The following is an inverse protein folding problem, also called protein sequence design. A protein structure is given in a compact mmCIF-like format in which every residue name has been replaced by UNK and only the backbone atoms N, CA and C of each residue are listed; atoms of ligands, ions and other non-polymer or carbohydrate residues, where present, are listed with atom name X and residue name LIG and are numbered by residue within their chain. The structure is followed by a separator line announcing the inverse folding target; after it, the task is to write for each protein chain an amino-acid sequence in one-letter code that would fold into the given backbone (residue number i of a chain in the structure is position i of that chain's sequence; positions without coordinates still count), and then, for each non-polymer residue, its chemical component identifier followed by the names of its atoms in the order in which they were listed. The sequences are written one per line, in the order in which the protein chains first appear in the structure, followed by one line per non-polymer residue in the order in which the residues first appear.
data_IF_309048992330
#
_entry.id   IF_309048992330
#
_cell.length_a   1.000
_cell.length_b   1.000
_cell.length_c   1.000
_cell.angle_alpha   90.00
_cell.angle_beta   90.00
_cell.angle_gamma   90.00
#
_symmetry.space_group_name_H-M   'P 1'
#
loop_
_entity.id
_entity.type
_entity.pdbx_description
1 polymer ?
#
# COMPACT_ATOMS: atom_id res chain seq x y z
N UNK A 1 10.12 39.15 21.43
CA UNK A 1 9.29 38.36 21.07
C UNK A 1 8.54 38.04 19.52
N UNK A 2 9.33 37.46 18.61
CA UNK A 2 9.34 37.25 17.52
C UNK A 2 8.32 35.77 17.36
N UNK A 3 6.91 36.58 16.56
CA UNK A 3 5.66 35.25 16.57
C UNK A 3 5.70 34.52 15.17
N UNK A 4 6.42 33.30 16.05
CA UNK A 4 6.59 32.40 14.70
C UNK A 4 5.34 32.26 13.86
N UNK A 5 5.74 31.73 12.31
CA UNK A 5 4.64 31.87 11.27
C UNK A 5 3.96 30.26 11.80
N UNK A 6 2.81 30.13 11.63
CA UNK A 6 1.77 29.29 11.60
C UNK A 6 2.29 27.87 11.48
N UNK A 7 2.97 27.60 10.07
CA UNK A 7 3.60 26.68 9.30
C UNK A 7 5.06 26.19 10.17
N UNK A 8 5.54 27.19 10.82
CA UNK A 8 6.50 27.00 11.06
C UNK A 8 6.63 26.28 12.38
N UNK A 9 5.24 26.66 12.97
CA UNK A 9 4.75 26.14 14.35
C UNK A 9 4.32 24.89 14.37
N UNK A 10 3.63 24.46 13.72
CA UNK A 10 3.09 23.23 12.69
C UNK A 10 4.15 21.98 12.67
N UNK A 11 5.61 22.84 12.16
CA UNK A 11 6.38 22.21 11.76
C UNK A 11 7.28 20.93 12.96
N UNK A 12 7.17 22.29 13.70
CA UNK A 12 7.84 22.19 14.89
C UNK A 12 7.09 21.43 15.84
N UNK A 13 5.56 21.15 16.03
CA UNK A 13 4.82 20.00 16.89
C UNK A 13 4.61 19.22 16.41
N UNK A 14 4.58 18.95 14.80
CA UNK A 14 4.90 17.51 14.69
C UNK A 14 6.04 16.70 14.38
N UNK A 15 6.89 17.81 14.56
CA UNK A 15 8.54 17.08 14.24
C UNK A 15 9.41 17.03 15.88
N UNK A 16 8.58 17.47 17.07
CA UNK A 16 8.74 17.45 17.95
C UNK A 16 7.75 15.95 19.11
N UNK A 17 6.76 15.69 18.30
CA UNK A 17 5.68 14.75 18.59
C UNK A 17 5.17 15.42 20.07
N UNK A 18 5.56 16.23 20.41
CA UNK A 18 5.84 17.04 22.32
C UNK A 18 6.64 16.51 22.68
N UNK A 19 7.72 16.02 22.65
CA UNK A 19 9.11 15.91 23.41
C UNK A 19 9.71 17.18 23.45
N UNK A 20 9.63 17.90 25.03
CA UNK A 20 9.44 19.08 25.32
C UNK A 20 11.62 19.19 25.39
N UNK A 21 11.95 17.89 25.66
CA UNK A 21 13.70 18.56 24.93
C UNK A 21 14.29 19.08 24.24
N UNK A 22 13.00 18.20 23.01
CA UNK A 22 13.66 18.68 21.49
C UNK A 22 13.40 20.23 21.44
N UNK A 23 12.45 20.50 21.62
CA UNK A 23 11.66 21.42 21.74
C UNK A 23 13.01 23.05 22.59
N UNK A 24 13.53 22.55 23.71
CA UNK A 24 14.66 23.19 24.59
C UNK A 24 15.67 23.45 23.49
N UNK A 25 16.43 22.17 23.12
CA UNK A 25 17.12 22.13 22.02
C UNK A 25 17.23 23.04 21.16
N UNK A 26 15.91 23.04 20.13
CA UNK A 26 15.41 24.05 19.02
C UNK A 26 15.40 25.62 19.31
N UNK A 27 14.73 25.54 20.82
CA UNK A 27 15.24 27.28 21.24
C UNK A 27 16.73 27.56 21.30
N UNK A 28 17.25 26.65 21.74
CA UNK A 28 18.62 27.15 22.20
C UNK A 28 19.26 26.89 21.05
N UNK A 29 19.21 26.72 20.19
CA UNK A 29 19.88 26.27 18.44
C UNK A 29 19.53 27.90 18.01
N UNK A 30 18.30 28.34 17.68
CA UNK A 30 18.01 29.69 17.22
C UNK A 30 17.84 30.89 18.08
N UNK A 31 18.66 30.56 19.48
CA UNK A 31 18.69 31.75 20.40
C UNK A 31 20.48 32.21 19.64
N UNK A 32 20.94 31.19 19.47
CA UNK A 32 22.69 31.20 18.91
C UNK A 32 22.91 31.79 17.19
N UNK A 33 21.62 31.33 16.28
CA UNK A 33 22.25 31.20 15.06
C UNK A 33 21.73 33.59 14.94
N UNK A 34 21.10 34.01 15.76
CA UNK A 34 21.02 35.65 15.98
C UNK A 34 20.07 36.21 14.79
N UNK A 35 19.41 35.65 13.65
CA UNK A 35 18.54 36.38 12.96
C UNK A 35 17.28 35.44 12.12
N UNK A 36 16.23 35.68 11.83
CA UNK A 36 14.96 35.28 11.82
C UNK A 36 15.10 34.29 10.32
N UNK A 37 15.70 35.12 9.14
CA UNK A 37 16.17 34.18 8.03
C UNK A 37 16.83 33.13 8.53
N UNK A 38 17.77 32.82 9.67
CA UNK A 38 18.34 31.78 10.64
C UNK A 38 17.67 30.79 10.77
N UNK A 39 16.43 29.99 10.39
CA UNK A 39 15.28 29.50 11.15
C UNK A 39 15.88 27.87 10.67
N UNK A 40 16.13 27.83 9.48
CA UNK A 40 16.36 26.88 8.81
C UNK A 40 17.86 26.36 8.95
N UNK A 41 18.63 27.07 8.94
CA UNK A 41 20.50 26.99 9.72
C UNK A 41 20.13 26.47 11.30
N UNK A 42 19.44 27.39 11.75
CA UNK A 42 19.15 26.80 13.49
C UNK A 42 18.34 25.45 13.68
N UNK A 43 17.47 25.05 13.03
CA UNK A 43 16.73 23.99 12.46
C UNK A 43 18.11 22.54 12.32
N UNK A 44 18.39 22.91 11.47
CA UNK A 44 19.76 21.83 10.93
C UNK A 44 21.21 21.91 11.91
N UNK A 45 21.41 23.07 13.05
CA UNK A 45 21.88 22.81 13.96
C UNK A 45 21.91 22.33 14.95
N UNK A 46 20.46 22.81 15.62
CA UNK A 46 19.60 21.86 16.59
C UNK A 46 19.22 20.38 16.06
N UNK A 47 19.43 20.10 15.12
CA UNK A 47 19.66 18.14 14.65
C UNK A 47 20.41 17.69 15.14
N UNK A 48 22.04 18.43 14.86
CA UNK A 48 23.41 17.98 14.91
C UNK A 48 23.27 17.62 16.54
N UNK A 49 22.78 19.09 17.32
CA UNK A 49 22.66 19.10 19.00
C UNK A 49 21.94 18.13 19.35
N UNK A 50 20.79 17.53 18.65
CA UNK A 50 19.84 16.83 19.46
C UNK A 50 20.12 14.97 19.09
N UNK A 51 20.76 15.19 17.94
CA UNK A 51 21.80 14.09 17.24
C UNK A 51 22.83 13.52 18.47
N UNK A 52 23.38 14.71 18.73
CA UNK A 52 24.91 14.29 19.56
C UNK A 52 24.41 13.76 20.90
N UNK A 53 23.20 14.73 21.58
CA UNK A 53 22.90 14.29 22.99
C UNK A 53 21.79 12.79 22.71
N UNK A 54 21.35 12.73 21.75
CA UNK A 54 20.44 11.16 21.31
C UNK A 54 21.32 10.41 21.59
N UNK A 55 22.81 10.31 20.97
CA UNK A 55 24.22 9.33 20.76
C UNK A 55 24.76 9.64 22.06
N UNK A 56 24.90 10.20 23.03
CA UNK A 56 26.19 10.54 24.02
C UNK A 56 25.54 10.09 25.20
N UNK A 57 24.16 10.67 25.55
CA UNK A 57 23.49 10.85 26.79
C UNK A 57 22.32 9.55 26.89
N UNK A 58 21.99 9.26 25.61
CA UNK A 58 20.99 7.88 25.67
C UNK A 58 21.89 7.09 24.84
N UNK A 59 22.19 6.76 23.89
CA UNK A 59 22.44 5.06 23.39
C UNK A 59 23.58 5.01 24.24
N UNK A 60 24.97 5.76 24.10
CA UNK A 60 26.06 5.21 24.57
C UNK A 60 26.25 4.97 26.02
N UNK A 61 25.24 5.39 26.53
CA UNK A 61 24.62 5.17 28.64
C UNK A 61 24.52 4.04 27.97
N UNK A 62 23.41 2.78 27.21
CA UNK A 62 22.37 2.12 27.67
C UNK A 62 23.60 0.53 27.69
N UNK A 63 23.19 -0.46 28.27
CA UNK A 63 23.53 -1.67 28.22
C UNK A 63 23.59 -2.29 26.69
N UNK A 64 25.16 -2.49 26.27
CA UNK A 64 25.63 -2.81 24.96
C UNK A 64 24.37 -4.20 24.38
N UNK A 65 23.61 -4.87 24.78
CA UNK A 65 22.50 -5.83 24.32
C UNK A 65 21.19 -4.70 24.13
N UNK A 66 21.02 -4.15 24.81
CA UNK A 66 19.88 -3.20 24.63
C UNK A 66 20.78 -2.25 23.21
N UNK A 67 21.77 -1.83 23.19
CA UNK A 67 22.52 -1.17 22.20
C UNK A 67 21.98 -1.99 21.10
N UNK A 68 22.29 -3.28 21.01
CA UNK A 68 22.17 -4.26 19.49
C UNK A 68 20.81 -4.18 19.83
N UNK A 69 19.76 -4.28 20.46
CA UNK A 69 18.41 -4.63 20.23
C UNK A 69 17.83 -3.05 19.30
N UNK A 70 18.20 -2.05 19.60
CA UNK A 70 17.86 -1.03 18.96
C UNK A 70 18.37 -0.62 17.82
N UNK A 71 19.66 -0.83 17.50
CA UNK A 71 20.22 -0.83 16.08
C UNK A 71 19.67 -2.00 14.69
N UNK A 72 19.70 -3.26 15.65
CA UNK A 72 18.99 -4.22 15.12
C UNK A 72 17.27 -3.67 14.38
N UNK A 73 16.51 -3.48 15.14
CA UNK A 73 15.17 -3.16 15.06
C UNK A 73 15.12 -1.85 14.44
N UNK A 74 15.87 -1.17 14.32
CA UNK A 74 15.83 0.52 13.73
C UNK A 74 14.89 0.54 12.87
N UNK A 75 15.54 -0.73 11.64
CA UNK A 75 14.98 -0.88 10.04
C UNK A 75 13.35 -1.02 10.37
N UNK A 76 13.35 -1.70 11.14
CA UNK A 76 11.26 -1.60 11.03
C UNK A 76 10.98 -0.70 11.75
N UNK A 77 9.63 -0.51 10.59
CA UNK A 77 9.04 0.73 10.45
C UNK A 77 7.49 0.91 11.80
N UNK A 78 7.83 -0.22 12.57
CA UNK A 78 6.31 -1.01 13.35
C UNK A 78 7.01 -2.01 13.45
N UNK A 79 6.94 -2.65 15.16
CA UNK A 79 7.41 -3.73 15.72
C UNK A 79 6.66 -4.50 16.87
N UNK A 80 6.73 -5.54 17.25
CA UNK A 80 5.93 -6.35 18.28
C UNK A 80 6.86 -7.37 18.88
N UNK A 81 6.92 -7.97 20.06
CA UNK A 81 7.82 -8.58 20.56
C UNK A 81 7.95 -9.88 19.63
N UNK A 82 6.68 -10.47 19.07
CA UNK A 82 6.73 -11.91 18.17
C UNK A 82 7.96 -11.17 16.50
N UNK A 83 7.49 -10.08 16.52
CA UNK A 83 8.37 -9.97 15.28
C UNK A 83 9.52 -9.38 15.48
N UNK A 84 9.87 -8.97 16.29
CA UNK A 84 11.10 -8.94 16.71
C UNK A 84 12.42 -9.43 17.02
N UNK A 85 11.53 -11.02 18.07
CA UNK A 85 12.18 -12.16 17.91
C UNK A 85 12.09 -13.17 16.42
N UNK A 86 11.29 -13.11 15.86
CA UNK A 86 11.62 -13.59 14.32
C UNK A 86 12.21 -12.84 13.95
N UNK A 87 12.59 -11.60 13.62
CA UNK A 87 13.52 -10.66 12.80
C UNK A 87 14.96 -11.13 13.21
N UNK A 88 15.24 -10.89 14.47
CA UNK A 88 16.34 -11.02 14.60
C UNK A 88 16.72 -12.25 14.96
N UNK A 89 15.88 -13.80 14.89
CA UNK A 89 16.30 -15.06 15.53
C UNK A 89 16.60 -14.76 17.03
N UNK A 90 15.62 -14.59 17.76
CA UNK A 90 15.89 -14.67 19.36
C UNK A 90 14.37 -14.48 20.12
N UNK A 91 14.87 -14.74 21.28
CA UNK A 91 13.83 -14.70 22.19
C UNK A 91 13.40 -13.60 23.49
N UNK A 92 14.35 -12.42 23.31
CA UNK A 92 14.85 -11.66 24.48
C UNK A 92 13.90 -10.84 24.23
N UNK A 93 13.14 -10.39 23.00
CA UNK A 93 12.72 -9.07 22.77
C UNK A 93 12.01 -8.59 24.05
N UNK A 94 11.07 -9.27 24.46
CA UNK A 94 9.99 -9.05 25.66
C UNK A 94 10.46 -7.97 26.79
N UNK A 95 11.94 -9.09 27.03
CA UNK A 95 13.03 -8.01 27.92
C UNK A 95 13.58 -6.91 27.52
N UNK A 96 13.58 -7.09 26.30
CA UNK A 96 14.14 -5.67 26.11
C UNK A 96 13.35 -4.56 25.76
N UNK A 97 12.12 -4.70 24.91
CA UNK A 97 10.93 -3.94 25.19
C UNK A 97 10.15 -3.19 26.61
N UNK A 98 10.43 -4.13 27.34
CA UNK A 98 9.94 -3.64 28.86
C UNK A 98 11.41 -3.03 29.30
N UNK A 99 12.73 -3.06 28.82
CA UNK A 99 13.33 -2.17 29.75
C UNK A 99 13.33 -0.83 28.99
N UNK A 100 13.38 -0.94 27.41
CA UNK A 100 12.89 0.27 26.91
C UNK A 100 11.92 0.89 27.35
N UNK A 101 10.77 0.76 27.55
CA UNK A 101 9.53 1.61 28.39
C UNK A 101 10.13 1.93 29.76
N UNK A 102 10.32 1.17 30.10
CA UNK A 102 10.72 1.30 31.86
C UNK A 102 11.78 2.30 31.89
N UNK A 103 12.17 2.68 30.94
CA UNK A 103 13.80 3.48 30.87
C UNK A 103 13.46 4.58 29.91
N UNK A 104 11.93 4.65 29.29
CA UNK A 104 11.11 5.53 28.61
C UNK A 104 12.20 5.91 27.38
N UNK A 105 13.07 5.30 26.61
CA UNK A 105 14.04 5.09 25.82
C UNK A 105 13.30 4.75 24.41
N UNK A 106 12.18 6.64 23.68
CA UNK A 106 12.26 6.71 22.88
C UNK A 106 10.93 5.88 21.91
N UNK A 107 10.26 4.85 22.78
CA UNK A 107 9.45 3.82 22.15
C UNK A 107 8.22 4.37 22.42
N UNK A 108 6.95 4.60 21.34
CA UNK A 108 6.00 4.94 20.85
C UNK A 108 4.82 3.76 20.62
N UNK A 109 4.01 3.89 21.85
CA UNK A 109 2.64 2.55 21.37
C UNK A 109 2.04 3.32 20.55
N UNK A 110 1.51 2.30 19.12
CA UNK A 110 1.21 2.32 18.36
C UNK A 110 -0.78 2.21 18.49
N UNK A 111 -0.85 1.26 19.56
CA UNK A 111 -2.76 0.68 19.55
C UNK A 111 -2.73 1.13 21.45
N UNK A 112 -4.21 1.08 21.54
CA UNK A 112 -4.30 0.92 23.37
C UNK A 112 -3.62 0.05 24.45
N UNK A 113 -3.43 -1.26 23.47
CA UNK A 113 -2.74 -2.22 24.32
C UNK A 113 -1.17 -2.28 24.50
N UNK A 114 -0.82 -1.50 23.58
CA UNK A 114 0.79 -1.94 24.34
C UNK A 114 1.40 -2.73 23.18
N UNK A 115 0.81 -3.71 22.04
CA UNK A 115 1.62 -4.58 21.65
C UNK A 115 2.43 -4.02 20.56
N UNK A 116 2.03 -3.01 19.62
CA UNK A 116 2.78 -2.41 18.67
C UNK A 116 3.41 -0.98 19.19
N UNK A 117 4.64 -1.06 18.37
CA UNK A 117 5.37 0.19 19.12
C UNK A 117 5.91 0.57 18.03
N UNK A 118 6.38 1.54 17.87
CA UNK A 118 7.49 2.41 16.81
C UNK A 118 8.27 3.26 17.85
N UNK A 119 9.62 3.24 16.94
CA UNK A 119 10.79 4.60 17.47
C UNK A 119 10.13 5.60 17.22
N UNK A 120 10.32 6.66 18.48
CA UNK A 120 10.34 8.41 17.97
C UNK A 120 10.90 8.74 16.93
N UNK A 121 10.51 9.12 15.60
CA UNK A 121 11.50 9.61 14.55
C UNK A 121 12.86 9.58 14.36
N UNK A 122 12.65 11.08 15.20
CA UNK A 122 14.08 11.41 15.43
C UNK A 122 15.09 10.14 15.53
N UNK A 123 14.78 9.58 16.90
CA UNK A 123 15.33 8.59 17.33
C UNK A 123 15.81 7.52 16.42
N UNK A 124 14.60 6.95 15.37
CA UNK A 124 14.71 5.86 14.81
C UNK A 124 15.74 6.41 13.57
N UNK A 125 15.64 7.98 12.98
CA UNK A 125 16.39 8.55 11.99
C UNK A 125 17.93 8.25 12.64
N UNK A 126 18.44 9.04 13.76
CA UNK A 126 19.71 8.58 14.37
C UNK A 126 20.09 7.08 14.01
N UNK A 127 19.53 6.09 15.01
CA UNK A 127 19.67 4.83 14.82
C UNK A 127 19.82 4.32 13.38
N UNK A 128 19.23 4.57 12.22
CA UNK A 128 19.22 4.13 11.24
C UNK A 128 20.79 4.57 10.56
N UNK A 129 21.01 5.68 10.39
CA UNK A 129 22.20 6.93 9.67
C UNK A 129 23.52 6.15 10.48
N UNK A 130 23.33 5.44 11.83
CA UNK A 130 24.49 5.06 12.33
C UNK A 130 24.40 3.40 12.00
N UNK A 131 23.67 2.65 11.84
CA UNK A 131 23.45 1.24 10.63
C UNK A 131 23.58 1.37 9.18
N UNK A 132 23.56 2.73 8.38
CA UNK A 132 24.24 2.76 7.42
C UNK A 132 25.25 2.37 7.07
N UNK A 133 26.37 3.01 8.27
CA UNK A 133 27.73 2.57 8.18
C UNK A 133 28.29 0.94 8.42
N UNK A 134 27.40 0.15 8.09
CA UNK A 134 27.02 -1.47 9.26
C UNK A 134 25.74 -1.79 8.22
N UNK A 135 25.21 -1.63 7.13
CA UNK A 135 23.85 -2.37 6.95
C UNK A 135 23.16 -3.21 7.85
N UNK A 136 21.67 -3.19 8.09
CA UNK A 136 20.86 -4.11 8.44
C UNK A 136 21.09 -5.19 7.90
N UNK A 137 21.50 -6.28 8.33
CA UNK A 137 21.88 -7.75 7.90
C UNK A 137 20.31 -7.85 7.09
N UNK A 138 20.82 -8.13 5.85
CA UNK A 138 19.50 -9.05 4.89
C UNK A 138 18.69 -9.90 5.37
N UNK A 139 19.89 -10.50 5.97
CA UNK A 139 18.93 -11.58 6.88
C UNK A 139 17.75 -11.42 7.94
N UNK A 140 17.93 -9.94 8.21
CA UNK A 140 16.50 -9.40 9.34
C UNK A 140 15.58 -9.55 8.74
N UNK A 141 15.75 -8.36 7.28
CA UNK A 141 14.78 -8.22 6.43
C UNK A 141 13.86 -9.33 5.32
N UNK A 142 14.57 -10.53 5.89
CA UNK A 142 14.27 -11.69 5.05
C UNK A 142 13.33 -12.17 6.06
N UNK A 143 13.42 -12.29 7.19
CA UNK A 143 12.51 -12.67 8.40
C UNK A 143 11.37 -12.24 8.98
N UNK A 144 11.57 -10.94 8.61
CA UNK A 144 10.60 -9.65 8.70
C UNK A 144 9.96 -10.00 7.94
N UNK A 145 10.25 -10.34 6.70
CA UNK A 145 9.54 -10.66 5.84
C UNK A 145 8.52 -11.67 5.78
N UNK A 146 9.50 -13.21 5.73
CA UNK A 146 8.68 -14.03 6.37
C UNK A 146 7.78 -13.96 7.29
N UNK A 147 7.54 -13.21 8.29
CA UNK A 147 6.81 -13.59 9.70
C UNK A 147 5.43 -12.35 9.18
N UNK A 148 5.74 -11.11 8.15
CA UNK A 148 4.62 -10.47 7.66
C UNK A 148 3.93 -11.42 6.98
N UNK A 149 4.23 -12.00 6.29
CA UNK A 149 3.67 -13.20 4.70
C UNK A 149 3.06 -14.21 5.76
N UNK A 150 3.56 -14.52 7.11
CA UNK A 150 2.80 -15.58 7.73
C UNK A 150 1.34 -15.11 8.79
N UNK A 151 1.62 -13.54 8.74
CA UNK A 151 0.33 -13.13 9.41
C UNK A 151 -0.36 -12.49 8.56
N UNK A 152 -0.45 -12.97 6.93
CA UNK A 152 -1.08 -12.17 6.06
C UNK A 152 -1.00 -10.14 5.58
N UNK A 153 -0.02 -9.88 6.39
CA UNK A 153 0.37 -8.68 6.13
C UNK A 153 1.31 -8.84 4.65
N UNK A 154 0.49 -8.50 4.01
CA UNK A 154 1.69 -8.61 2.56
C UNK A 154 2.12 -7.59 1.91
N UNK A 155 1.80 -6.54 2.25
CA UNK A 155 1.90 -4.80 2.29
C UNK A 155 3.91 -4.82 2.83
N UNK A 156 3.59 -5.19 4.11
CA UNK A 156 4.99 -4.93 5.27
C UNK A 156 5.61 -5.88 4.71
N UNK A 157 5.31 -7.48 4.15
CA UNK A 157 6.01 -8.70 3.65
C UNK A 157 6.78 -8.39 2.31
N UNK A 158 6.41 -7.77 1.27
CA UNK A 158 6.77 -7.27 -0.16
C UNK A 158 8.01 -5.71 0.32
N UNK A 159 7.30 -5.17 1.28
CA UNK A 159 8.33 -3.68 1.53
C UNK A 159 9.71 -4.78 2.11
N UNK A 160 9.46 -4.98 3.01
CA UNK A 160 11.02 -6.05 3.67
C UNK A 160 11.29 -6.85 2.75
N UNK A 161 10.80 -7.32 1.71
CA UNK A 161 11.64 -8.08 0.57
C UNK A 161 12.34 -7.24 0.08
N UNK A 162 11.97 -5.75 -0.57
CA UNK A 162 12.13 -4.81 -1.31
C UNK A 162 13.77 -4.00 -0.67
N UNK A 163 13.44 -3.67 0.72
CA UNK A 163 14.47 -3.31 1.22
C UNK A 163 15.55 -4.22 1.65
N UNK A 164 15.35 -5.30 1.77
CA UNK A 164 16.62 -6.93 1.45
C UNK A 164 17.22 -6.61 0.13
N UNK A 165 16.60 -6.01 -0.77
CA UNK A 165 17.48 -6.09 -2.10
C UNK A 165 16.83 -7.50 -2.59
N UNK A 166 15.83 -8.24 -2.12
CA UNK A 166 15.74 -9.65 -2.68
C UNK A 166 14.44 -9.64 -3.89
N UNK A 167 14.60 -8.42 -4.89
CA UNK A 167 13.68 -8.50 -5.92
C UNK A 167 12.56 -9.68 -6.58
N UNK A 168 13.10 -10.77 -6.48
CA UNK A 168 12.29 -11.79 -7.06
C UNK A 168 11.36 -12.22 -5.70
N UNK A 169 12.23 -12.28 -4.59
CA UNK A 169 10.67 -12.51 -2.67
C UNK A 169 9.54 -11.57 -3.44
N UNK A 170 10.27 -10.28 -3.55
CA UNK A 170 9.24 -9.39 -3.15
C UNK A 170 7.88 -9.80 -4.50
N UNK A 171 8.66 -9.80 -5.77
CA UNK A 171 7.56 -10.35 -6.57
C UNK A 171 6.74 -11.86 -6.62
N UNK A 172 7.31 -12.54 -6.04
CA UNK A 172 6.26 -13.94 -6.02
C UNK A 172 5.69 -12.98 -4.68
N UNK A 173 5.42 -12.81 -3.70
CA UNK A 173 4.66 -12.06 -2.85
C UNK A 173 3.24 -11.66 -3.65
N UNK A 174 4.01 -10.85 -4.24
CA UNK A 174 2.81 -9.76 -5.28
C UNK A 174 2.10 -10.73 -6.45
N UNK A 175 2.93 -11.59 -7.07
CA UNK A 175 1.88 -12.57 -7.98
C UNK A 175 1.05 -13.50 -6.85
N UNK A 176 1.33 -13.61 -5.84
CA UNK A 176 0.08 -14.36 -4.74
C UNK A 176 -0.82 -13.67 -4.07
N UNK A 177 -1.23 -12.50 -4.62
CA UNK A 177 -2.06 -11.11 -4.41
C UNK A 177 -3.43 -11.85 -5.16
N UNK A 178 -4.58 -11.77 -4.69
CA UNK A 178 -5.86 -12.41 -5.09
C UNK A 178 -6.26 -10.90 -6.04
N UNK A 179 -7.25 -11.25 -7.12
CA UNK A 179 -7.72 -9.86 -7.36
C UNK A 179 -8.41 -9.22 -6.70
N UNK A 180 -9.47 -9.56 -5.63
CA UNK A 180 -9.85 -8.99 -4.56
C UNK A 180 -8.91 -8.27 -3.88
N UNK A 181 -7.64 -8.83 -3.09
CA UNK A 181 -6.72 -7.64 -2.75
C UNK A 181 -6.69 -6.67 -3.87
N UNK A 182 -6.10 -6.98 -5.23
CA UNK A 182 -5.92 -6.25 -6.20
C UNK A 182 -6.88 -4.52 -6.18
N UNK A 183 -8.45 -5.25 -6.09
CA UNK A 183 -9.35 -4.10 -5.94
C UNK A 183 -9.74 -3.63 -5.18
N UNK A 184 -8.92 -3.80 -3.99
CA UNK A 184 -8.83 -2.82 -2.57
C UNK A 184 -8.44 -1.54 -3.14
N UNK A 185 -9.11 -0.16 -2.99
CA UNK A 185 -8.27 1.11 -2.76
C UNK A 185 -6.87 1.34 -2.35
N UNK A 186 -6.33 0.52 -1.26
CA UNK A 186 -4.69 0.53 -0.93
C UNK A 186 -4.01 -0.05 -1.91
N UNK A 187 -4.20 -0.86 -2.50
CA UNK A 187 -3.64 -2.10 -3.09
C UNK A 187 -2.94 -1.43 -4.63
N UNK A 188 -3.85 -0.26 -4.81
CA UNK A 188 -3.22 -0.15 -6.53
C UNK A 188 -2.45 0.95 -6.43
N UNK A 189 -2.74 1.71 -5.19
CA UNK A 189 -1.77 2.74 -5.43
C UNK A 189 -0.01 2.19 -4.97
N UNK A 190 -0.36 1.22 -4.04
CA UNK A 190 0.92 0.07 -3.19
C UNK A 190 1.20 -0.26 -4.33
N UNK A 191 0.65 -1.36 -5.70
CA UNK A 191 1.42 -1.98 -6.43
C UNK A 191 2.42 -0.98 -7.71
N UNK A 192 1.53 0.18 -7.69
CA UNK A 192 2.41 0.94 -8.29
C UNK A 192 3.23 1.73 -7.99
N UNK A 193 3.22 1.58 -6.74
CA UNK A 193 4.44 1.80 -6.07
C UNK A 193 5.63 1.27 -6.06
N UNK A 194 5.44 -0.18 -5.68
CA UNK A 194 6.08 -1.13 -5.86
C UNK A 194 7.16 -1.35 -7.22
N UNK A 195 5.89 -0.97 -8.54
CA UNK A 195 6.72 -1.13 -9.60
C UNK A 195 7.59 -0.16 -10.17
N UNK A 196 7.96 1.45 -9.48
CA UNK A 196 8.87 2.25 -9.11
C UNK A 196 10.78 1.04 -8.70
N UNK A 197 9.95 0.29 -7.38
CA UNK A 197 11.06 -0.53 -7.42
C UNK A 197 11.76 -1.30 -7.87
N UNK A 198 10.82 -2.27 -8.68
CA UNK A 198 10.89 -3.74 -8.85
C UNK A 198 11.45 -3.52 -10.84
N UNK A 199 12.73 -4.04 -11.42
CA UNK A 199 12.76 -4.36 -12.51
C UNK A 199 11.73 -4.36 -13.79
N UNK A 200 11.86 -3.73 -14.64
CA UNK A 200 10.95 -4.18 -15.87
C UNK A 200 11.09 -5.82 -16.23
N UNK A 201 12.19 -6.23 -16.22
CA UNK A 201 12.32 -7.44 -16.35
C UNK A 201 11.61 -8.56 -15.42
N UNK A 202 11.75 -8.07 -14.35
CA UNK A 202 10.55 -9.13 -13.21
C UNK A 202 9.24 -8.79 -13.77
N UNK A 203 8.64 -7.33 -13.52
CA UNK A 203 7.46 -7.43 -14.10
C UNK A 203 6.92 -8.33 -14.67
N UNK A 204 8.06 -8.33 -16.01
CA UNK A 204 7.51 -9.04 -17.49
C UNK A 204 7.79 -10.33 -17.22
N UNK A 205 8.42 -11.17 -15.90
CA UNK A 205 8.81 -12.29 -15.92
C UNK A 205 7.81 -13.62 -15.65
N UNK A 206 6.18 -13.12 -15.76
CA UNK A 206 5.22 -14.18 -16.00
C UNK A 206 3.88 -13.52 -16.18
N UNK A 207 2.87 -14.17 -16.41
CA UNK A 207 1.63 -13.50 -16.94
C UNK A 207 0.96 -12.78 -15.82
N UNK A 208 1.11 -13.50 -14.75
CA UNK A 208 0.72 -13.14 -13.68
C UNK A 208 1.17 -11.84 -13.17
N UNK A 209 2.23 -11.52 -12.95
CA UNK A 209 2.60 -9.74 -12.64
C UNK A 209 1.79 -8.92 -13.88
N UNK A 210 2.18 -9.67 -14.95
CA UNK A 210 1.70 -8.51 -16.08
C UNK A 210 0.27 -8.45 -16.05
N UNK A 211 -0.47 -9.16 -15.85
CA UNK A 211 -1.82 -8.97 -15.82
C UNK A 211 -1.90 -8.16 -14.41
N UNK A 212 -1.82 -8.21 -13.56
CA UNK A 212 -1.71 -7.75 -11.83
C UNK A 212 -1.36 -6.29 -12.10
N UNK A 213 -0.06 -6.08 -12.53
CA UNK A 213 0.17 -4.31 -12.63
C UNK A 213 -0.59 -3.71 -13.84
N UNK A 214 -0.71 -4.53 -15.11
CA UNK A 214 -1.38 -3.55 -15.91
C UNK A 214 -3.16 -3.44 -15.60
N UNK A 215 -3.89 -4.32 -14.60
CA UNK A 215 -5.10 -3.86 -14.29
C UNK A 215 -4.73 -2.46 -13.41
N UNK A 216 -3.74 -2.79 -12.14
CA UNK A 216 -3.31 -1.37 -11.68
C UNK A 216 -2.98 -0.15 -12.25
N UNK A 217 -2.45 0.03 -13.68
CA UNK A 217 -2.08 0.95 -14.60
C UNK A 217 -3.78 1.48 -15.09
N UNK A 218 -4.13 0.56 -15.52
CA UNK A 218 -5.72 0.63 -16.24
C UNK A 218 -6.91 1.35 -15.29
N UNK A 219 -6.54 0.75 -13.96
CA UNK A 219 -7.30 1.36 -13.05
C UNK A 219 -7.24 2.89 -12.60
N UNK A 220 -5.80 2.65 -12.49
CA UNK A 220 -5.40 4.32 -12.03
C UNK A 220 -4.98 5.48 -13.27
N UNK A 221 -5.86 4.66 -14.67
CA UNK A 221 -6.00 5.66 -15.84
C UNK A 221 -4.89 5.88 -16.63
N UNK A 222 -3.87 5.14 -16.47
CA UNK A 222 -2.80 5.09 -17.37
C UNK A 222 -2.27 3.97 -18.33
N UNK A 223 -3.57 4.69 -19.13
CA UNK A 223 -4.12 3.31 -20.35
C UNK A 223 -2.84 2.94 -21.06
N UNK A 224 -1.72 3.76 -21.75
CA UNK A 224 -0.94 3.63 -22.94
C UNK A 224 0.01 2.62 -21.91
N UNK A 225 0.43 3.16 -20.58
CA UNK A 225 1.37 2.14 -20.19
C UNK A 225 0.65 0.46 -19.68
N UNK A 226 -0.76 0.55 -19.43
CA UNK A 226 -1.72 -0.63 -19.48
C UNK A 226 -1.39 -1.47 -20.37
N UNK A 227 -1.61 -0.73 -21.90
CA UNK A 227 -1.56 -1.30 -22.95
C UNK A 227 -0.50 -1.96 -23.16
N UNK A 228 0.47 -1.22 -23.47
CA UNK A 228 1.99 -1.79 -23.61
C UNK A 228 2.21 -2.87 -22.74
N UNK A 229 2.15 -2.94 -21.35
CA UNK A 229 2.18 -3.74 -20.41
C UNK A 229 1.31 -5.47 -20.76
N UNK A 230 0.47 -4.79 -20.85
CA UNK A 230 -0.74 -6.23 -21.50
C UNK A 230 -0.12 -6.78 -22.54
N UNK A 231 0.39 -6.44 -23.52
CA UNK A 231 1.03 -6.88 -25.02
C UNK A 231 1.98 -7.73 -24.84
N UNK A 232 2.60 -7.79 -23.72
CA UNK A 232 4.21 -8.56 -23.22
C UNK A 232 3.31 -9.81 -22.90
N UNK A 233 1.92 -9.85 -22.91
CA UNK A 233 1.63 -11.49 -22.43
C UNK A 233 1.73 -12.22 -23.86
N UNK A 234 1.16 -11.59 -25.08
CA UNK A 234 2.13 -12.38 -26.11
C UNK A 234 3.26 -13.16 -26.04
N UNK A 235 3.85 -12.98 -25.33
CA UNK A 235 5.69 -13.73 -24.91
C UNK A 235 4.96 -14.87 -24.44
N UNK A 236 4.11 -15.38 -23.85
CA UNK A 236 4.02 -16.42 -23.37
C UNK A 236 2.53 -17.36 -24.19
N UNK A 237 2.36 -16.81 -25.20
CA UNK A 237 1.98 -17.85 -26.24
C UNK A 237 2.66 -18.55 -27.46
N UNK A 238 2.41 -19.96 -27.72
CA UNK A 238 1.80 -20.81 -27.49
C UNK A 238 1.45 -20.74 -25.73
N UNK A 239 0.53 -21.14 -25.20
CA UNK A 239 0.49 -21.37 -24.01
C UNK A 239 0.59 -22.90 -23.59
N UNK A 240 1.16 -23.54 -22.32
CA UNK A 240 1.45 -24.78 -22.04
C UNK A 240 0.21 -25.82 -22.07
N UNK A 241 -1.04 -25.22 -22.35
CA UNK A 241 -2.23 -25.59 -22.14
C UNK A 241 -3.58 -24.79 -23.10
N UNK A 242 -4.36 -25.58 -23.65
CA UNK A 242 -5.53 -25.08 -24.12
C UNK A 242 -6.49 -24.23 -22.93
N UNK A 243 -6.41 -24.43 -21.99
CA UNK A 243 -7.07 -24.15 -20.64
C UNK A 243 -6.27 -23.07 -20.20
N UNK A 244 -4.94 -23.13 -19.95
CA UNK A 244 -4.19 -21.67 -20.29
C UNK A 244 -3.96 -20.32 -21.02
N UNK A 245 -4.23 -21.35 -22.27
CA UNK A 245 -4.12 -20.03 -23.62
C UNK A 245 -5.84 -19.12 -23.33
N UNK A 246 -6.91 -20.05 -22.98
CA UNK A 246 -8.05 -19.64 -23.27
C UNK A 246 -8.42 -18.27 -21.89
N UNK A 247 -7.72 -18.87 -20.60
CA UNK A 247 -7.71 -18.37 -18.90
C UNK A 247 -6.46 -16.61 -20.07
N UNK A 248 -5.90 -16.51 -20.55
CA UNK A 248 -4.59 -15.76 -20.42
C UNK A 248 -5.66 -14.59 -21.70
N UNK A 249 -6.29 -15.21 -22.79
CA UNK A 249 -6.82 -14.65 -23.61
C UNK A 249 -8.53 -13.69 -22.96
N UNK A 250 -8.89 -14.45 -22.46
CA UNK A 250 -10.09 -13.66 -21.29
C UNK A 250 -9.43 -12.91 -20.53
N UNK A 251 -8.36 -12.54 -20.11
CA UNK A 251 -7.71 -11.82 -18.98
C UNK A 251 -7.36 -10.97 -19.81
N UNK A 252 -6.66 -11.01 -20.75
CA UNK A 252 -6.70 -9.84 -21.88
C UNK A 252 -7.72 -8.85 -22.47
N UNK A 253 -8.37 -10.08 -23.11
CA UNK A 253 -10.18 -9.19 -23.16
C UNK A 253 -10.62 -8.44 -21.83
N UNK A 254 -10.68 -8.87 -20.93
CA UNK A 254 -11.01 -8.11 -20.03
C UNK A 254 -10.32 -6.79 -19.54
N UNK A 255 -8.82 -6.79 -19.69
CA UNK A 255 -8.26 -5.57 -19.61
C UNK A 255 -8.22 -4.43 -20.97
N UNK A 256 -8.31 -5.12 -22.19
CA UNK A 256 -8.66 -4.59 -23.42
C UNK A 256 -10.10 -3.83 -23.18
N UNK A 257 -11.06 -4.14 -22.47
CA UNK A 257 -12.42 -3.82 -22.38
C UNK A 257 -12.15 -2.48 -21.41
N UNK A 258 -11.28 -2.73 -20.62
CA UNK A 258 -11.19 -1.20 -19.38
C UNK A 258 -10.26 -0.61 -19.66
N UNK A 259 -9.30 -0.87 -21.01
CA UNK A 259 -8.54 0.34 -21.85
C UNK A 259 -9.38 1.16 -22.48
N UNK A 260 -10.21 0.47 -23.26
CA UNK A 260 -11.27 0.91 -24.22
C UNK A 260 -11.99 1.56 -23.35
N UNK A 261 -12.68 1.38 -22.44
CA UNK A 261 -13.67 2.68 -21.76
C UNK A 261 -12.66 3.86 -21.17
N UNK A 262 -11.64 3.22 -20.58
CA UNK A 262 -10.67 4.63 -20.28
C UNK A 262 -10.65 5.96 -21.57
N UNK A 263 -10.56 4.83 -22.61
CA UNK A 263 -10.21 5.81 -24.28
C UNK A 263 -11.50 6.21 -24.95
N UNK A 264 -12.59 6.03 -24.23
CA UNK A 264 -14.02 6.86 -24.48
C UNK A 264 -14.46 5.92 -25.60
N UNK A 265 -13.91 4.44 -26.00
CA UNK A 265 -14.16 3.38 -27.29
C UNK A 265 -14.69 2.64 -27.08
N UNK A 266 -16.15 3.25 -27.18
CA UNK A 266 -17.79 2.50 -26.76
C UNK A 266 -17.90 1.37 -27.66
N UNK A 267 -17.75 1.22 -28.63
CA UNK A 267 -17.40 -0.21 -29.47
C UNK A 267 -16.92 -1.50 -29.09
N UNK A 268 -15.46 -0.40 -28.89
CA UNK A 268 -14.47 -1.67 -28.29
C UNK A 268 -14.47 -2.18 -26.51
N UNK A 269 -15.28 -1.40 -25.69
CA UNK A 269 -15.62 -1.56 -24.41
C UNK A 269 -16.99 -2.84 -24.93
N UNK A 270 -18.01 -2.59 -25.28
CA UNK A 270 -18.91 -3.62 -25.47
C UNK A 270 -18.32 -4.58 -25.85
N UNK A 271 -17.35 -5.06 -26.71
CA UNK A 271 -17.45 -6.00 -27.52
C UNK A 271 -16.03 -6.90 -26.77
N UNK A 272 -15.29 -6.25 -26.20
CA UNK A 272 -14.04 -7.09 -25.50
C UNK A 272 -14.83 -7.22 -23.43
N UNK A 273 -15.68 -6.51 -23.25
CA UNK A 273 -16.22 -7.10 -22.19
C UNK A 273 -17.05 -8.23 -21.73
N UNK A 274 -17.62 -7.68 -23.17
CA UNK A 274 -18.63 -9.28 -23.44
C UNK A 274 -18.19 -10.66 -23.98
N UNK A 275 -17.10 -10.38 -24.64
CA UNK A 275 -16.20 -11.67 -24.96
C UNK A 275 -15.22 -11.78 -23.85
N UNK A 276 -14.79 -11.35 -22.61
CA UNK A 276 -14.26 -11.54 -21.34
C UNK A 276 -15.27 -12.31 -20.55
N UNK A 277 -16.69 -11.50 -20.55
CA UNK A 277 -17.50 -12.68 -19.72
C UNK A 277 -17.79 -14.29 -20.15
N UNK A 278 -17.79 -14.13 -21.41
CA UNK A 278 -18.38 -15.85 -22.07
C UNK A 278 -16.99 -16.47 -22.07
N UNK A 279 -15.56 -15.89 -21.76
CA UNK A 279 -14.34 -16.95 -21.52
C UNK A 279 -14.01 -16.71 -20.53
N UNK A 280 -14.10 -15.73 -19.31
CA UNK A 280 -13.44 -15.88 -18.02
C UNK A 280 -14.35 -16.64 -17.15
N UNK A 281 -13.47 -17.64 -16.89
CA UNK A 281 -13.50 -18.76 -15.57
C UNK A 281 -14.54 -17.76 -14.67
N UNK A 282 -15.72 -18.52 -13.72
CA UNK A 282 -16.03 -18.13 -12.65
C UNK A 282 -15.48 -17.53 -11.85
N UNK A 283 -14.52 -18.22 -11.13
CA UNK A 283 -13.56 -17.99 -10.01
C UNK A 283 -12.73 -16.72 -10.24
N UNK A 284 -12.71 -16.54 -11.33
CA UNK A 284 -12.80 -14.70 -11.51
C UNK A 284 -13.17 -13.58 -11.61
N UNK A 285 -13.83 -13.57 -10.21
CA UNK A 285 -15.05 -12.54 -9.66
C UNK A 285 -14.74 -11.12 -10.01
N UNK A 286 -13.54 -10.96 -9.62
CA UNK A 286 -13.05 -8.89 -9.47
C UNK A 286 -12.76 -9.22 -11.25
N UNK A 287 -12.38 -9.69 -11.97
CA UNK A 287 -12.59 -8.94 -13.20
C UNK A 287 -13.54 -9.71 -14.45
N UNK A 288 -14.95 -10.19 -13.74
CA UNK A 288 -16.19 -10.11 -14.17
C UNK A 288 -16.68 -9.22 -13.34
N UNK A 289 -16.52 -8.88 -12.23
CA UNK A 289 -17.37 -7.35 -11.80
C UNK A 289 -17.07 -6.81 -12.56
N UNK A 290 -15.82 -6.06 -12.83
CA UNK A 290 -15.51 -5.41 -13.72
C UNK A 290 -16.14 -4.46 -14.66
N UNK A 291 -16.16 -5.78 -15.47
CA UNK A 291 -16.68 -6.18 -16.74
C UNK A 291 -18.05 -5.85 -17.27
N UNK A 292 -18.67 -6.41 -15.58
CA UNK A 292 -20.59 -6.37 -15.90
C UNK A 292 -20.58 -4.59 -15.52
N UNK A 293 -19.52 -4.35 -14.32
CA UNK A 293 -19.30 -3.03 -14.29
C UNK A 293 -19.44 -1.95 -15.29
N UNK A 294 -18.43 -2.11 -16.52
CA UNK A 294 -18.11 -1.18 -17.48
C UNK A 294 -19.34 -1.65 -18.38
N UNK A 295 -20.03 -2.34 -18.67
CA UNK A 295 -21.06 -2.47 -19.86
C UNK A 295 -22.37 -1.94 -19.17
N UNK A 296 -22.52 -2.24 -17.70
CA UNK A 296 -24.12 -1.05 -17.01
C UNK A 296 -23.32 0.39 -17.13
N UNK A 297 -22.59 0.63 -16.52
CA UNK A 297 -21.87 2.03 -17.21
C UNK A 297 -22.06 2.46 -18.51
N UNK A 298 -21.24 1.63 -19.52
CA UNK A 298 -21.62 2.09 -21.17
C UNK A 298 -23.72 1.54 -21.25
N UNK A 299 -24.15 1.08 -20.60
CA UNK A 299 -25.52 0.99 -20.87
C UNK A 299 -26.43 2.48 -20.52
N UNK A 300 -25.95 2.76 -19.24
CA UNK A 300 -26.35 4.05 -18.78
C UNK A 300 -26.20 5.00 -20.21
N UNK A 301 -24.95 5.40 -20.27
CA UNK A 301 -24.39 6.46 -21.33
C UNK A 301 -25.06 6.31 -22.26
N UNK A 302 -25.45 5.18 -23.07
CA UNK A 302 -26.33 4.81 -23.90
C UNK A 302 -27.82 5.21 -24.14
N UNK A 303 -28.14 4.86 -23.05
CA UNK A 303 -29.75 5.41 -22.61
C UNK A 303 -30.47 4.26 -22.65
N UNK A 304 -29.87 3.21 -22.66
CA UNK A 304 -30.29 1.57 -22.32
C UNK A 304 -30.39 0.92 -21.08
N UNK A 305 -31.69 1.71 -20.55
CA UNK A 305 -31.55 1.76 -19.08
C UNK A 305 -31.85 0.55 -18.24
N UNK A 306 -32.53 -0.20 -19.11
CA UNK A 306 -32.83 -1.83 -19.00
C UNK A 306 -31.81 -2.88 -18.90
N UNK A 307 -30.95 -2.95 -20.26
CA UNK A 307 -29.72 -3.22 -20.27
C UNK A 307 -29.11 -3.48 -18.81
N UNK A 308 -28.81 -1.96 -18.96
CA UNK A 308 -28.29 -1.47 -17.41
C UNK A 308 -28.36 -2.05 -16.15
N UNK A 309 -29.71 -2.36 -15.84
CA UNK A 309 -30.06 -2.82 -14.47
C UNK A 309 -29.58 -4.15 -14.44
N UNK A 310 -30.42 -5.10 -15.83
CA UNK A 310 -29.47 -6.83 -16.18
C UNK A 310 -28.39 -6.99 -15.55
N UNK A 311 -27.61 -5.75 -16.15
CA UNK A 311 -26.10 -6.02 -15.42
C UNK A 311 -25.68 -5.79 -14.29
N UNK A 312 -26.38 -4.53 -13.64
CA UNK A 312 -26.11 -4.55 -12.20
C UNK A 312 -26.89 -5.85 -11.47
N UNK A 313 -27.72 -6.07 -11.62
CA UNK A 313 -28.30 -7.17 -10.80
C UNK A 313 -27.33 -8.49 -10.99
N UNK A 314 -26.90 -8.82 -12.05
CA UNK A 314 -25.96 -9.95 -12.24
C UNK A 314 -24.43 -9.41 -11.81
N UNK A 315 -24.24 -8.36 -11.53
CA UNK A 315 -22.87 -7.74 -10.56
C UNK A 315 -23.18 -8.19 -9.61
N UNK A 316 -24.20 -7.51 -8.82
CA UNK A 316 -24.79 -7.74 -7.30
C UNK A 316 -25.04 -9.33 -6.80
N UNK A 317 -25.27 -10.25 -7.75
CA UNK A 317 -25.31 -11.15 -7.30
C UNK A 317 -24.35 -11.79 -7.17
N UNK A 318 -23.47 -11.54 -8.35
CA UNK A 318 -21.82 -11.83 -8.31
C UNK A 318 -21.07 -11.14 -7.13
N UNK A 319 -21.16 -9.93 -6.39
CA UNK A 319 -20.56 -9.55 -5.61
C UNK A 319 -21.00 -10.27 -3.57
N UNK A 320 -22.33 -10.48 -3.35
CA UNK A 320 -23.15 -11.14 -2.80
C UNK A 320 -22.39 -12.71 -2.14
N UNK A 321 -22.15 -13.46 -3.62
CA UNK A 321 -22.07 -14.32 -3.68
C UNK A 321 -20.30 -14.82 -3.31
N UNK A 322 -19.70 -14.28 -3.03
CA UNK A 322 -18.55 -14.14 -2.91
C UNK A 322 -18.27 -13.04 -1.65
N UNK A 323 -19.50 -12.60 -0.91
CA UNK A 323 -19.45 -12.01 -0.33
C UNK A 323 -18.14 -10.81 0.19
N UNK A 324 -17.78 -10.50 -0.66
CA UNK A 324 -16.80 -9.20 -0.41
C UNK A 324 -17.09 -7.86 -0.48
N UNK A 325 -16.75 -7.12 0.84
CA UNK A 325 -17.73 -6.03 1.15
C UNK A 325 -17.38 -4.95 0.00
N UNK A 326 -16.28 -4.60 -0.82
CA UNK A 326 -15.79 -3.85 -1.69
C UNK A 326 -16.61 -4.19 -3.23
N UNK A 327 -16.48 -5.41 -3.31
CA UNK A 327 -17.66 -5.69 -4.39
C UNK A 327 -18.52 -5.37 -4.66
N UNK A 328 -19.45 -5.36 -2.86
CA UNK A 328 -20.64 -5.21 -2.90
C UNK A 328 -21.23 -3.52 -2.78
N UNK A 329 -19.94 -3.16 -1.92
CA UNK A 329 -20.11 -1.23 -2.23
C UNK A 329 -20.32 -1.05 -3.51
N UNK A 330 -19.36 -1.22 -4.45
CA UNK A 330 -19.24 -1.10 -6.14
C UNK A 330 -20.30 -1.55 -6.78
N UNK A 331 -21.09 -3.08 -6.65
CA UNK A 331 -22.48 -2.95 -7.48
C UNK A 331 -23.21 -2.17 -6.89
N UNK A 332 -23.50 -1.71 -5.44
CA UNK A 332 -24.66 -1.03 -5.06
C UNK A 332 -24.43 0.67 -5.73
N UNK A 333 -22.95 0.94 -5.41
CA UNK A 333 -22.70 2.27 -6.61
C UNK A 333 -23.14 1.89 -7.70
N UNK A 334 -23.43 1.07 -8.56
CA UNK A 334 -23.43 0.90 -10.14
C UNK A 334 -24.98 1.03 -9.96
N UNK A 335 -25.61 0.80 -9.55
CA UNK A 335 -27.00 0.36 -8.95
C UNK A 335 -27.81 1.89 -8.89
N UNK A 336 -27.13 2.31 -8.01
CA UNK A 336 -27.32 3.83 -7.74
C UNK A 336 -27.56 4.52 -8.81
N UNK A 337 -26.64 4.15 -9.55
CA UNK A 337 -26.06 5.66 -10.72
C UNK A 337 -27.41 4.84 -12.11
N UNK A 338 -27.57 3.48 -11.95
CA UNK A 338 -29.19 3.25 -12.67
C UNK A 338 -30.27 3.67 -12.50
N UNK A 339 -30.55 3.83 -10.99
CA UNK A 339 -31.78 4.04 -10.45
C UNK A 339 -31.89 5.91 -10.40
N UNK A 340 -30.59 6.31 -10.32
CA UNK A 340 -30.35 7.97 -10.52
C UNK A 340 -30.80 8.31 -12.24
N UNK A 341 -30.20 7.05 -12.98
CA UNK A 341 -30.62 7.84 -14.82
C UNK A 341 -32.03 7.28 -14.91
N UNK A 342 -32.48 6.82 -14.06
CA UNK A 342 -33.94 6.35 -14.15
C UNK A 342 -34.83 7.55 -13.34
N UNK A 343 -34.68 8.71 -12.93
CA UNK A 343 -35.48 9.60 -11.77
C UNK A 343 -35.70 9.02 -10.59
N UNK A 344 -34.98 7.77 -10.33
CA UNK A 344 -35.84 7.08 -8.99
C UNK A 344 -34.38 7.45 -7.80
N UNK A 345 -34.53 8.94 -7.78
CA UNK A 345 -33.12 9.44 -6.61
C UNK A 345 -33.42 9.06 -5.10
N UNK A 346 -34.79 9.44 -4.65
CA UNK A 346 -34.49 8.45 -3.19
C UNK A 346 -34.22 6.88 -3.14
N UNK A 347 -34.07 5.84 -4.27
CA UNK A 347 -34.28 4.74 -4.31
C UNK A 347 -32.33 4.52 -4.39
N UNK A 348 -32.26 5.64 -5.54
CA UNK A 348 -30.57 5.54 -5.61
C UNK A 348 -30.02 6.07 -4.00
N UNK A 349 -30.48 7.34 -3.45
CA UNK A 349 -29.62 7.35 -2.46
C UNK A 349 -29.92 6.35 -1.19
N UNK A 350 -30.82 5.20 -1.14
CA UNK A 350 -30.96 3.83 -0.72
C UNK A 350 -29.72 3.08 -0.85
N UNK A 351 -29.37 2.91 -1.74
CA UNK A 351 -28.41 1.80 -2.28
C UNK A 351 -27.16 2.47 -2.41
N UNK A 352 -26.93 3.60 -1.97
CA UNK A 352 -25.57 4.47 -1.73
C UNK A 352 -25.22 4.12 -0.48
N UNK A 353 -26.57 4.30 0.63
CA UNK A 353 -26.38 3.85 1.93
C UNK A 353 -25.94 2.54 2.26
N UNK A 354 -26.60 1.61 1.55
CA UNK A 354 -25.92 0.51 1.87
C UNK A 354 -24.96 0.05 1.12
N UNK A 355 -24.38 0.36 0.49
CA UNK A 355 -23.19 0.45 0.10
C UNK A 355 -22.06 0.63 0.85
N UNK A 356 -22.39 1.92 1.57
CA UNK A 356 -21.46 2.45 2.57
C UNK A 356 -21.29 1.72 4.06
N UNK A 357 -22.24 0.84 4.02
CA UNK A 357 -22.59 0.18 5.33
C UNK A 357 -22.19 -1.13 4.70
N UNK A 358 -21.29 -1.65 3.66
CA UNK A 358 -20.43 -2.40 3.19
C UNK A 358 -19.07 -2.20 3.69
#
# INVERSE_FOLDING_TARGET
SGSLDSEALQSLIQRSEGWVAGLRFWLLAASEAGDESALSQALHGSEVLIREYLLEEVIDCLPADVQAFLYDTACLERFCVELCDAARDGHDSAGMLGYLQAHQVFLVPLDEQGHWFRYHHLFSDLLRARQAAGAPPTRLHLNACRWFSAQGQLDEAVEQALRAGHLDVAANLVQNLSEEQLLAEQNVGMLLRWKMDLPDDLLTSTPRLIVLYAWALGLACQLDAAEELANQLSRFLPAPSATAQKSMLAQWLALSGIIARGRGDSDKTQRYCTEALLSLPERRYGQRLVCLSTLANLAVANGDLWRARVLNRDALELAQRVANPLFEALAHYDRARVLQARGEILRALEEVRQGQQR
#
